data_IF_362659793621
#
_entry.id   IF_362659793621
#
_cell.length_a   1.000
_cell.length_b   1.000
_cell.length_c   1.000
_cell.angle_alpha   90.00
_cell.angle_beta   90.00
_cell.angle_gamma   90.00
#
_symmetry.space_group_name_H-M   'P 1'
#
loop_
_entity.id
_entity.type
_entity.pdbx_description
1 polymer ?
#
# COMPACT_ATOMS: atom_id res chain seq x y z
N UNK A 1 21.47 -20.35 35.54
CA UNK A 1 20.31 -19.07 36.10
C UNK A 1 21.05 -17.58 36.21
N UNK A 2 22.18 -17.55 37.23
CA UNK A 2 22.70 -16.21 37.47
C UNK A 2 23.35 -15.41 36.07
N UNK A 3 24.32 -16.58 35.42
CA UNK A 3 24.91 -15.69 34.31
C UNK A 3 23.90 -15.55 33.30
N UNK A 4 22.55 -15.23 33.08
CA UNK A 4 21.91 -15.21 32.23
C UNK A 4 20.89 -13.59 32.93
N UNK A 5 20.94 -13.74 34.00
CA UNK A 5 20.66 -13.07 34.85
C UNK A 5 20.53 -11.30 34.97
N UNK A 6 21.90 -11.23 34.16
CA UNK A 6 21.83 -9.59 33.33
C UNK A 6 21.86 -9.72 32.46
N UNK A 7 21.91 -10.52 31.51
CA UNK A 7 21.37 -10.28 30.38
C UNK A 7 19.63 -9.91 30.11
N UNK A 8 18.90 -10.96 31.52
CA UNK A 8 17.21 -10.54 31.15
C UNK A 8 17.21 -9.40 31.46
N UNK A 9 17.93 -8.86 32.93
CA UNK A 9 17.44 -7.64 33.59
C UNK A 9 17.92 -6.46 31.79
N UNK A 10 18.66 -6.69 31.36
CA UNK A 10 19.01 -5.85 30.09
C UNK A 10 18.05 -5.68 29.00
N UNK A 11 17.31 -6.86 29.09
CA UNK A 11 16.67 -7.24 27.67
C UNK A 11 17.15 -7.53 26.70
N UNK A 12 18.20 -8.44 26.89
CA UNK A 12 19.43 -9.02 25.89
C UNK A 12 18.27 -10.69 25.98
N UNK A 13 18.15 -10.82 24.38
CA UNK A 13 18.41 -12.42 24.01
C UNK A 13 19.29 -13.08 24.70
N UNK A 14 18.70 -14.73 25.45
CA UNK A 14 20.06 -15.65 25.29
C UNK A 14 19.74 -16.75 25.07
N UNK A 15 21.13 -17.45 24.89
CA UNK A 15 21.00 -18.48 24.39
C UNK A 15 21.89 -19.76 25.53
N UNK A 16 21.70 -21.03 25.53
CA UNK A 16 22.51 -21.59 26.78
C UNK A 16 23.03 -22.91 25.58
N UNK A 17 23.97 -22.86 25.27
CA UNK A 17 25.01 -24.37 25.21
C UNK A 17 24.87 -25.68 26.47
N UNK A 18 24.65 -26.85 25.88
CA UNK A 18 24.27 -27.34 26.93
C UNK A 18 24.85 -28.63 25.81
N UNK A 19 26.26 -29.85 26.59
CA UNK A 19 26.58 -30.89 26.18
C UNK A 19 26.40 -32.02 27.41
N UNK A 20 25.53 -32.70 26.44
CA UNK A 20 25.21 -34.17 27.25
C UNK A 20 24.03 -33.79 28.54
N UNK A 21 23.44 -32.88 28.10
CA UNK A 21 22.21 -32.68 29.16
C UNK A 21 22.81 -31.39 30.46
N UNK A 22 23.83 -30.83 30.37
CA UNK A 22 24.64 -29.90 31.26
C UNK A 22 24.93 -28.86 30.66
N UNK A 23 24.37 -27.56 31.01
CA UNK A 23 25.05 -26.10 30.69
C UNK A 23 26.19 -25.87 30.75
N UNK A 24 27.12 -25.70 29.59
CA UNK A 24 28.72 -25.33 29.26
C UNK A 24 28.90 -24.53 29.08
N UNK A 25 28.03 -23.19 28.40
CA UNK A 25 28.00 -21.83 28.24
C UNK A 25 26.95 -20.98 28.04
N UNK A 26 26.67 -20.07 28.20
CA UNK A 26 25.59 -18.93 28.22
C UNK A 26 26.06 -17.59 27.40
N UNK A 27 25.28 -17.15 26.26
CA UNK A 27 25.66 -16.27 25.20
C UNK A 27 24.42 -15.21 25.43
N UNK A 28 24.48 -14.09 25.66
CA UNK A 28 23.42 -12.92 26.00
C UNK A 28 23.84 -11.87 24.71
N UNK A 29 23.16 -12.21 23.91
CA UNK A 29 22.98 -10.92 22.67
C UNK A 29 22.01 -9.70 23.16
N UNK A 30 23.09 -8.24 22.86
CA UNK A 30 22.49 -7.63 22.44
C UNK A 30 21.32 -6.80 21.71
N UNK A 31 20.56 -7.08 21.84
CA UNK A 31 19.45 -6.82 21.27
C UNK A 31 20.23 -5.27 19.90
N UNK A 32 19.86 -5.57 18.42
CA UNK A 32 19.92 -4.14 17.75
C UNK A 32 19.30 -3.06 17.62
N UNK A 33 20.47 -1.96 17.79
CA UNK A 33 19.31 -0.69 18.14
C UNK A 33 18.26 -0.50 16.85
N UNK A 34 16.87 -0.16 16.87
CA UNK A 34 16.02 -0.06 15.89
C UNK A 34 16.76 0.84 15.05
N UNK A 35 16.05 0.05 13.59
CA UNK A 35 16.55 0.26 11.98
C UNK A 35 16.08 2.11 12.09
N UNK A 36 17.26 2.54 11.70
CA UNK A 36 17.43 3.91 11.04
C UNK A 36 15.82 4.40 10.53
N UNK A 37 15.20 5.45 10.56
CA UNK A 37 13.71 5.39 10.43
C UNK A 37 13.02 4.88 11.33
N UNK A 38 12.60 3.77 11.71
CA UNK A 38 11.25 3.10 12.90
C UNK A 38 10.57 4.57 13.85
N UNK A 39 11.36 5.64 14.16
CA UNK A 39 10.71 6.55 14.76
C UNK A 39 9.49 7.67 14.03
N UNK A 40 10.88 7.43 12.97
CA UNK A 40 9.69 8.41 11.73
C UNK A 40 8.47 7.47 10.93
N UNK A 41 8.80 6.41 11.16
CA UNK A 41 7.40 5.38 10.87
C UNK A 41 6.63 5.30 11.73
N UNK A 42 6.63 5.38 12.88
CA UNK A 42 6.04 5.22 14.16
C UNK A 42 5.33 6.51 14.23
N UNK A 43 5.69 7.51 14.10
CA UNK A 43 5.24 8.90 14.17
C UNK A 43 4.02 9.21 13.22
N UNK A 44 4.58 8.74 11.77
CA UNK A 44 3.60 8.92 10.58
C UNK A 44 2.49 7.63 11.02
N UNK A 45 2.71 6.82 11.67
CA UNK A 45 1.35 5.84 11.62
C UNK A 45 0.20 6.51 12.31
N UNK A 46 0.90 6.85 13.43
CA UNK A 46 0.13 7.57 14.51
C UNK A 46 -0.65 8.89 14.03
N UNK A 47 0.64 9.85 13.46
CA UNK A 47 -0.79 10.76 12.84
C UNK A 47 -1.70 10.07 11.70
N UNK A 48 -1.90 9.26 10.94
CA UNK A 48 -2.61 8.72 10.26
C UNK A 48 -3.47 7.52 11.40
N UNK A 49 -3.92 7.86 12.36
CA UNK A 49 -4.66 6.94 13.35
C UNK A 49 -4.73 5.31 12.99
N UNK A 50 -3.34 4.93 13.06
CA UNK A 50 -2.73 3.69 12.97
C UNK A 50 -2.42 3.39 13.89
N UNK A 51 -2.61 2.11 14.59
CA UNK A 51 -2.65 1.28 15.94
C UNK A 51 -1.43 0.33 15.23
N UNK A 52 0.05 0.59 16.46
CA UNK A 52 0.57 -0.40 15.66
C UNK A 52 0.74 -1.51 17.00
N UNK A 53 1.23 -2.55 16.41
CA UNK A 53 0.97 -3.93 17.46
C UNK A 53 2.76 -4.37 17.15
N UNK A 54 3.73 -5.15 17.94
CA UNK A 54 4.56 -6.04 17.96
C UNK A 54 4.17 -7.18 18.38
N UNK A 55 4.56 -7.94 17.10
CA UNK A 55 4.75 -9.90 17.51
C UNK A 55 5.95 -10.30 17.41
N UNK A 56 6.59 -11.04 18.11
CA UNK A 56 7.60 -11.77 18.02
C UNK A 56 8.45 -13.12 18.51
N UNK A 57 8.95 -14.22 18.37
CA UNK A 57 9.19 -15.34 18.80
C UNK A 57 10.30 -14.81 19.75
N UNK A 58 10.90 -13.45 20.19
CA UNK A 58 11.58 -13.29 20.88
C UNK A 58 10.89 -13.27 22.26
N UNK A 59 11.68 -13.55 23.56
CA UNK A 59 11.20 -13.43 25.28
C UNK A 59 10.32 -12.17 25.54
N UNK A 60 9.12 -11.96 25.73
CA UNK A 60 8.32 -11.06 26.02
C UNK A 60 9.11 -10.00 26.96
N UNK A 61 9.88 -9.92 27.93
CA UNK A 61 10.47 -9.05 28.37
C UNK A 61 11.21 -7.88 27.66
N UNK A 62 11.84 -8.53 26.74
CA UNK A 62 12.97 -7.88 25.30
C UNK A 62 11.77 -7.23 24.54
N UNK A 63 10.93 -8.12 23.91
CA UNK A 63 10.09 -6.83 23.51
C UNK A 63 9.48 -6.06 23.65
N UNK A 64 9.08 -6.47 25.06
CA UNK A 64 8.57 -4.71 25.94
C UNK A 64 9.44 -3.66 26.58
N UNK A 65 10.71 -4.38 26.12
CA UNK A 65 11.69 -3.54 26.40
C UNK A 65 12.31 -2.61 24.97
N UNK A 66 11.87 -2.91 24.25
CA UNK A 66 12.33 -2.40 22.47
C UNK A 66 11.11 -2.09 22.23
N UNK A 67 9.75 -2.25 22.87
CA UNK A 67 8.40 -1.21 22.10
C UNK A 67 8.62 -0.38 23.51
N UNK A 68 8.97 -0.15 24.39
CA UNK A 68 8.70 0.81 25.15
C UNK A 68 9.86 2.09 24.53
N UNK A 69 10.95 1.62 23.90
CA UNK A 69 12.25 2.64 23.80
C UNK A 69 11.38 3.41 22.08
N UNK A 70 10.34 2.72 21.49
CA UNK A 70 9.52 2.79 20.61
C UNK A 70 8.17 4.07 20.56
N UNK A 71 8.23 4.05 22.16
CA UNK A 71 6.71 4.20 22.72
C UNK A 71 5.93 3.76 22.62
N UNK A 72 5.82 2.41 22.24
CA UNK A 72 5.08 1.43 21.49
C UNK A 72 3.87 0.63 23.10
N UNK A 73 2.87 0.91 23.69
CA UNK A 73 2.35 0.32 25.10
C UNK A 73 2.52 -0.89 24.83
N UNK A 74 3.13 -1.91 26.42
CA UNK A 74 3.59 -3.00 26.09
C UNK A 74 2.17 -3.92 26.30
N UNK A 75 1.09 -3.36 26.42
CA UNK A 75 -0.30 -3.64 25.98
C UNK A 75 -0.76 -4.38 24.49
N UNK A 76 0.26 -3.62 23.53
CA UNK A 76 0.45 -3.42 22.31
C UNK A 76 1.57 -4.82 21.90
N UNK A 77 2.20 -5.45 22.50
CA UNK A 77 3.25 -5.55 22.14
C UNK A 77 3.12 -7.61 22.73
N UNK A 78 3.30 -8.57 21.86
CA UNK A 78 3.47 -9.67 22.01
C UNK A 78 5.00 -10.87 22.10
N UNK A 79 5.52 -11.10 23.27
CA UNK A 79 6.76 -12.16 23.05
C UNK A 79 6.66 -13.62 23.10
N UNK A 80 7.38 -14.63 22.63
CA UNK A 80 7.44 -15.74 22.49
C UNK A 80 6.43 -16.56 21.36
N UNK A 81 5.80 -15.98 20.58
CA UNK A 81 4.65 -15.92 19.57
C UNK A 81 5.70 -16.63 18.51
N UNK A 82 4.92 -17.79 18.31
CA UNK A 82 5.31 -19.27 17.22
C UNK A 82 4.56 -18.70 16.00
N UNK A 83 4.74 -19.05 14.46
CA UNK A 83 4.25 -18.54 13.52
C UNK A 83 3.19 -19.07 13.64
N UNK A 84 2.57 -19.91 13.73
CA UNK A 84 0.78 -20.21 14.03
C UNK A 84 -0.06 -19.71 14.83
N UNK A 85 1.04 -18.93 16.16
CA UNK A 85 0.07 -18.36 16.94
C UNK A 85 0.10 -16.82 16.29
N UNK A 86 1.34 -16.23 15.79
CA UNK A 86 1.38 -15.19 15.11
C UNK A 86 0.26 -14.88 13.79
N UNK A 87 -0.10 -15.75 13.00
CA UNK A 87 -1.38 -16.42 11.76
C UNK A 87 -2.55 -16.38 12.83
N UNK A 88 -2.83 -16.29 14.08
CA UNK A 88 -4.23 -16.44 15.02
C UNK A 88 -4.15 -15.52 15.22
N UNK A 89 -2.94 -14.71 15.75
CA UNK A 89 -3.47 -13.72 16.08
C UNK A 89 -3.78 -12.24 15.42
N UNK A 90 -3.43 -12.23 14.31
CA UNK A 90 -3.41 -11.57 12.99
C UNK A 90 -4.86 -11.70 12.94
N UNK A 91 -5.06 -13.05 12.24
CA UNK A 91 -6.74 -13.87 11.97
C UNK A 91 -7.94 -12.72 12.66
N UNK A 92 -7.50 -12.93 13.83
CA UNK A 92 -8.24 -12.36 15.20
C UNK A 92 -9.04 -10.91 14.88
N UNK A 93 -7.51 -9.95 14.95
CA UNK A 93 -7.21 -9.31 14.60
C UNK A 93 -8.18 -8.61 12.92
N UNK A 94 -8.06 -9.11 12.19
CA UNK A 94 -8.86 -8.95 10.79
C UNK A 94 -10.17 -9.06 11.25
N UNK A 95 -10.96 -9.81 11.72
CA UNK A 95 -12.58 -9.88 12.31
C UNK A 95 -12.57 -8.76 12.80
N UNK A 96 -11.98 -8.04 13.49
CA UNK A 96 -12.14 -6.70 14.65
C UNK A 96 -12.11 -5.51 13.75
N UNK A 97 -11.02 -5.45 12.61
CA UNK A 97 -10.41 -4.07 12.05
C UNK A 97 -9.95 -4.35 10.61
N UNK A 98 -9.14 -3.56 9.84
CA UNK A 98 -8.61 -3.75 8.94
C UNK A 98 -7.41 -3.33 9.42
N UNK A 99 -6.49 -4.77 8.93
CA UNK A 99 -5.40 -5.24 9.08
C UNK A 99 -4.32 -5.52 8.70
N UNK A 100 -2.78 -4.75 8.95
CA UNK A 100 -1.85 -4.66 8.07
C UNK A 100 -0.84 -5.03 8.71
N UNK A 101 -0.85 -7.01 8.06
CA UNK A 101 0.88 -7.04 8.67
C UNK A 101 2.01 -6.93 7.90
N UNK A 102 3.25 -6.72 8.51
CA UNK A 102 4.52 -6.81 7.61
C UNK A 102 5.82 -7.26 8.28
N UNK A 103 5.98 -8.23 7.54
CA UNK A 103 7.39 -9.10 8.21
C UNK A 103 8.35 -9.40 7.18
N UNK A 104 9.34 -10.34 7.24
CA UNK A 104 10.31 -10.55 6.27
C UNK A 104 10.03 -11.35 5.40
N UNK A 105 9.18 -12.28 5.49
CA UNK A 105 8.47 -13.69 4.81
C UNK A 105 8.06 -14.39 5.10
N UNK A 106 9.76 -15.03 5.69
CA UNK A 106 10.13 -15.88 5.97
C UNK A 106 9.32 -16.98 6.88
N UNK A 107 9.16 -16.40 8.11
CA UNK A 107 8.85 -17.49 9.29
C UNK A 107 7.52 -16.40 9.71
N UNK A 108 6.51 -15.34 9.11
CA UNK A 108 5.80 -14.96 8.75
C UNK A 108 4.64 -15.27 7.76
N UNK A 109 5.09 -15.85 7.33
CA UNK A 109 4.38 -16.20 5.67
C UNK A 109 2.52 -16.96 6.40
N UNK A 110 2.27 -17.48 6.93
CA UNK A 110 0.99 -17.51 7.67
C UNK A 110 0.04 -16.21 8.43
N UNK A 111 1.13 -15.25 9.01
CA UNK A 111 0.45 -13.75 9.51
C UNK A 111 0.50 -13.05 8.86
N UNK A 112 1.31 -13.51 7.46
CA UNK A 112 0.84 -12.22 6.28
C UNK A 112 -0.39 -12.57 5.39
N UNK A 113 -0.60 -13.74 5.01
CA UNK A 113 -1.43 -14.49 4.59
C UNK A 113 -2.95 -14.18 5.06
N UNK A 114 -2.80 -14.08 7.11
CA UNK A 114 -3.79 -13.96 7.40
C UNK A 114 -4.20 -12.50 8.24
N UNK A 115 -3.53 -11.40 7.39
CA UNK A 115 -3.94 -10.00 7.38
C UNK A 115 -4.62 -9.77 6.12
N UNK A 116 -5.55 -8.59 6.47
CA UNK A 116 -6.06 -7.68 5.05
C UNK A 116 -5.04 -7.61 4.37
N UNK A 117 -4.17 -7.00 4.65
CA UNK A 117 -2.50 -6.86 3.72
C UNK A 117 -1.61 -7.22 4.58
N UNK A 118 -1.28 -8.30 3.91
CA UNK A 118 0.30 -8.64 3.43
C UNK A 118 1.51 -8.23 2.96
N UNK A 119 2.68 -7.19 3.71
CA UNK A 119 3.65 -6.58 3.18
C UNK A 119 4.73 -7.36 3.90
N UNK A 120 5.28 -7.84 2.70
CA UNK A 120 6.77 -8.79 3.29
C UNK A 120 7.35 -7.31 2.79
N UNK A 121 8.83 -7.32 3.74
CA UNK A 121 9.78 -6.49 3.77
C UNK A 121 11.33 -6.81 3.15
N UNK A 122 12.01 -6.48 2.84
CA UNK A 122 12.90 -7.10 2.80
C UNK A 122 13.92 -7.54 1.01
N UNK A 123 15.37 -7.99 0.70
CA UNK A 123 15.81 -8.17 -0.27
C UNK A 123 15.35 -9.63 -0.72
N UNK A 124 14.29 -9.38 -1.77
CA UNK A 124 14.53 -10.64 -3.10
C UNK A 124 14.56 -12.12 -2.50
N UNK A 125 15.49 -12.03 -2.30
CA UNK A 125 15.73 -13.92 -2.01
C UNK A 125 15.48 -14.68 -1.00
N UNK A 126 14.69 -14.34 -0.04
CA UNK A 126 14.18 -14.57 1.46
C UNK A 126 12.50 -14.10 1.63
N UNK A 127 11.86 -13.10 0.81
CA UNK A 127 10.59 -12.90 0.80
C UNK A 127 9.28 -14.02 0.24
N UNK A 128 8.77 -15.10 0.74
CA UNK A 128 7.83 -15.45 0.31
C UNK A 128 6.70 -14.75 -0.18
N UNK A 129 7.19 -14.67 -1.79
CA UNK A 129 6.15 -13.88 -2.63
C UNK A 129 4.50 -14.20 -2.93
N UNK A 130 4.68 -15.54 -2.29
CA UNK A 130 2.88 -15.96 -2.53
C UNK A 130 2.72 -15.75 -1.22
N UNK A 131 2.94 -15.43 -0.10
CA UNK A 131 1.96 -14.93 0.70
C UNK A 131 1.70 -13.56 1.77
N UNK A 132 2.49 -12.72 0.70
CA UNK A 132 2.18 -11.49 0.69
C UNK A 132 1.19 -10.66 -0.30
N UNK A 133 0.66 -9.73 -0.17
CA UNK A 133 -0.38 -8.48 -0.80
C UNK A 133 1.12 -7.71 -1.65
N UNK A 134 2.27 -7.36 -0.95
CA UNK A 134 2.67 -6.14 -1.02
C UNK A 134 3.86 -6.20 -0.96
N UNK A 135 5.24 -6.23 -1.34
CA UNK A 135 6.34 -6.59 -1.51
C UNK A 135 7.42 -5.10 -1.64
N UNK A 136 7.97 -5.04 -0.32
CA UNK A 136 8.53 -3.32 -0.11
C UNK A 136 10.28 -3.97 0.06
N UNK A 137 10.79 -3.64 -1.24
CA UNK A 137 12.49 -3.95 -1.65
C UNK A 137 12.83 -2.91 -0.63
N UNK A 138 13.85 -3.70 -0.14
CA UNK A 138 14.98 -2.75 1.11
C UNK A 138 14.20 -3.44 2.18
N UNK A 139 15.30 -2.30 3.15
CA UNK A 139 15.44 -2.56 4.75
C UNK A 139 15.31 -0.96 5.18
N UNK A 140 14.48 -0.04 4.37
CA UNK A 140 14.08 1.32 5.05
C UNK A 140 12.40 1.08 5.59
N UNK A 141 12.23 1.20 6.80
CA UNK A 141 11.32 1.28 7.61
C UNK A 141 10.18 2.35 6.44
N UNK A 142 10.92 3.34 6.47
CA UNK A 142 9.64 4.70 5.72
C UNK A 142 9.10 4.43 4.42
N UNK A 143 9.24 3.09 4.06
CA UNK A 143 8.88 3.24 3.10
C UNK A 143 7.35 2.46 2.81
N UNK A 144 7.22 1.65 4.45
CA UNK A 144 5.74 1.24 4.68
C UNK A 144 4.61 2.48 4.85
N UNK A 145 5.53 3.80 5.77
CA UNK A 145 4.64 4.62 5.83
C UNK A 145 4.39 5.24 4.47
N UNK A 146 4.98 5.37 3.37
CA UNK A 146 5.38 6.26 1.93
C UNK A 146 4.31 4.87 1.59
N UNK A 147 3.88 4.09 1.27
CA UNK A 147 2.91 3.26 0.84
C UNK A 147 1.68 3.19 1.73
N UNK A 148 1.85 3.30 2.62
CA UNK A 148 0.23 3.75 3.65
C UNK A 148 -0.23 4.75 3.20
N UNK A 149 0.47 6.23 2.75
CA UNK A 149 0.53 7.47 2.56
C UNK A 149 -0.21 7.14 0.89
N UNK A 150 0.64 6.65 -0.11
CA UNK A 150 0.30 6.30 -1.53
C UNK A 150 -1.16 5.67 -1.70
N UNK A 151 -1.23 4.37 -0.87
CA UNK A 151 -2.39 3.68 -0.76
C UNK A 151 -3.61 4.90 -0.09
N UNK A 152 -3.52 5.98 0.66
CA UNK A 152 -4.71 6.48 1.17
C UNK A 152 -5.18 7.33 0.09
N UNK A 153 -4.01 8.27 -0.48
CA UNK A 153 -3.71 9.29 -1.59
C UNK A 153 -4.89 8.53 -3.21
N UNK A 154 -4.36 7.17 -3.43
CA UNK A 154 -5.38 6.58 -4.32
C UNK A 154 -6.65 6.22 -4.41
N UNK A 155 -6.84 5.97 -2.94
CA UNK A 155 -8.52 5.71 -3.05
C UNK A 155 -9.10 6.70 -2.64
N UNK A 156 -8.59 7.94 -3.01
CA UNK A 156 -8.83 9.26 -2.85
C UNK A 156 -9.43 9.67 -3.97
N UNK A 157 -8.54 9.46 -4.82
CA UNK A 157 -8.58 9.85 -6.43
C UNK A 157 -9.61 9.27 -6.34
N UNK A 158 -9.48 7.74 -6.68
CA UNK A 158 -10.55 6.82 -7.19
C UNK A 158 -12.36 7.26 -6.73
N UNK A 159 -12.05 7.33 -5.41
CA UNK A 159 -13.31 8.05 -4.67
C UNK A 159 -14.23 8.80 -5.50
N UNK A 160 -13.17 9.88 -5.68
CA UNK A 160 -13.26 11.58 -6.47
C UNK A 160 -13.61 10.83 -8.32
N UNK A 161 -12.85 10.54 -8.17
CA UNK A 161 -13.31 9.60 -9.79
C UNK A 161 -14.69 9.11 -10.14
N UNK A 162 -15.07 8.13 -9.44
CA UNK A 162 -15.97 7.86 -9.29
C UNK A 162 -17.36 8.67 -9.00
N UNK A 163 -16.83 9.41 -7.98
CA UNK A 163 -18.25 10.98 -7.48
C UNK A 163 -18.17 11.47 -9.06
N UNK A 164 -17.23 12.08 -9.62
CA UNK A 164 -17.47 12.87 -10.87
C UNK A 164 -17.88 12.06 -11.51
N UNK A 165 -17.58 11.15 -12.33
CA UNK A 165 -18.55 9.51 -13.12
C UNK A 165 -19.48 9.58 -13.15
N UNK A 166 -20.12 9.47 -11.83
CA UNK A 166 -21.38 9.12 -11.17
C UNK A 166 -22.31 10.34 -11.40
N UNK A 167 -21.96 11.75 -10.97
CA UNK A 167 -22.59 13.23 -10.70
C UNK A 167 -22.75 13.60 -12.62
N UNK A 168 -21.79 13.76 -13.35
CA UNK A 168 -22.17 14.17 -14.46
C UNK A 168 -23.08 13.38 -14.93
N UNK A 169 -22.76 11.67 -15.05
CA UNK A 169 -23.86 10.86 -16.09
C UNK A 169 -25.23 11.04 -15.40
N UNK A 170 -25.42 11.35 -13.88
CA UNK A 170 -26.39 11.63 -13.32
C UNK A 170 -27.48 13.18 -14.16
N UNK A 171 -26.32 14.08 -14.04
CA UNK A 171 -26.41 15.41 -14.28
C UNK A 171 -27.21 15.38 -15.51
N UNK A 172 -26.44 14.81 -16.82
CA UNK A 172 -27.06 14.77 -17.85
C UNK A 172 -28.69 13.62 -18.21
N UNK A 173 -28.72 12.80 -17.09
CA UNK A 173 -30.05 12.26 -17.01
C UNK A 173 -30.85 12.93 -16.46
N UNK A 174 -30.62 13.97 -15.40
CA UNK A 174 -31.77 14.83 -14.94
C UNK A 174 -32.21 15.72 -15.91
N UNK A 175 -31.17 16.18 -16.42
CA UNK A 175 -31.34 17.33 -17.61
C UNK A 175 -32.14 17.17 -18.90
N UNK A 176 -31.84 15.42 -19.53
CA UNK A 176 -32.81 14.97 -20.53
C UNK A 176 -34.42 15.00 -19.76
N UNK A 177 -34.66 14.32 -18.79
CA UNK A 177 -35.95 13.65 -17.55
C UNK A 177 -36.77 15.26 -17.54
N UNK A 178 -36.10 16.49 -17.53
CA UNK A 178 -36.46 17.40 -17.32
C UNK A 178 -37.24 18.33 -18.69
N UNK A 179 -36.90 17.70 -19.96
CA UNK A 179 -37.18 17.95 -21.39
C UNK A 179 -36.57 18.62 -22.42
N UNK A 180 -35.20 19.11 -21.20
CA UNK A 180 -34.40 19.58 -22.32
C UNK A 180 -33.52 18.95 -22.96
N UNK A 181 -33.95 19.53 -24.37
CA UNK A 181 -32.92 18.79 -25.64
C UNK A 181 -31.69 18.82 -25.48
N UNK A 182 -30.92 18.10 -25.14
CA UNK A 182 -29.50 17.94 -25.54
C UNK A 182 -29.02 17.30 -27.16
N UNK A 183 -28.31 18.50 -27.97
CA UNK A 183 -28.27 18.04 -28.65
C UNK A 183 -27.13 16.94 -28.89
N UNK A 184 -26.92 15.41 -29.68
CA UNK A 184 -26.17 14.59 -29.40
C UNK A 184 -24.48 14.79 -28.71
N UNK A 185 -24.52 15.44 -30.28
CA UNK A 185 -22.68 15.91 -30.03
C UNK A 185 -22.17 16.70 -28.48
N UNK A 186 -23.04 17.58 -28.08
CA UNK A 186 -22.91 18.15 -26.83
C UNK A 186 -22.66 16.98 -25.23
N UNK A 187 -24.10 16.23 -25.40
CA UNK A 187 -24.02 15.42 -24.71
C UNK A 187 -22.57 14.26 -25.02
N UNK A 188 -22.12 13.77 -25.83
CA UNK A 188 -20.90 13.13 -26.14
C UNK A 188 -19.53 14.04 -25.33
N UNK A 189 -19.59 14.85 -25.85
CA UNK A 189 -18.85 16.04 -25.64
C UNK A 189 -18.48 16.59 -24.21
N UNK A 190 -19.42 16.44 -23.87
CA UNK A 190 -19.54 16.62 -22.24
C UNK A 190 -19.47 15.68 -21.70
N UNK A 191 -19.64 13.75 -22.07
CA UNK A 191 -18.98 12.60 -21.20
C UNK A 191 -17.62 12.22 -21.37
N UNK A 192 -16.79 13.08 -22.54
CA UNK A 192 -15.57 12.69 -23.29
C UNK A 192 -14.37 13.73 -22.22
N UNK A 193 -15.35 14.86 -22.09
CA UNK A 193 -14.35 15.84 -21.12
C UNK A 193 -14.53 15.23 -19.95
N UNK A 194 -15.59 14.51 -19.06
CA UNK A 194 -15.82 14.06 -17.39
C UNK A 194 -14.39 12.88 -17.87
N UNK A 195 -13.86 12.42 -18.84
CA UNK A 195 -13.20 11.07 -18.58
C UNK A 195 -11.66 11.99 -19.11
N UNK A 196 -11.25 12.76 -19.61
CA UNK A 196 -10.15 13.83 -19.23
C UNK A 196 -10.25 14.19 -17.67
N UNK A 197 -10.91 14.76 -17.36
CA UNK A 197 -10.79 15.09 -16.02
C UNK A 197 -10.79 14.33 -14.96
N UNK A 198 -10.94 13.10 -15.27
CA UNK A 198 -10.65 11.41 -14.28
C UNK A 198 -9.41 11.53 -14.66
N UNK A 199 -8.59 11.29 -15.93
CA UNK A 199 -7.16 11.25 -16.40
C UNK A 199 -6.83 12.25 -15.30
N UNK A 200 -6.50 13.23 -15.67
CA UNK A 200 -6.02 14.41 -15.00
C UNK A 200 -6.02 14.31 -13.23
N UNK A 201 -6.81 13.83 -12.86
CA UNK A 201 -7.60 13.67 -11.60
C UNK A 201 -6.28 12.48 -11.09
N UNK A 202 -6.45 11.44 -11.90
CA UNK A 202 -5.45 10.15 -11.30
C UNK A 202 -3.85 10.26 -11.76
N UNK A 203 -3.79 11.17 -12.57
CA UNK A 203 -1.97 11.51 -12.48
C UNK A 203 -1.81 12.44 -11.31
N UNK A 204 -2.60 12.92 -10.58
CA UNK A 204 -1.89 13.79 -9.68
C UNK A 204 -2.20 13.12 -8.22
N UNK A 205 -1.86 11.18 -7.91
CA UNK A 205 -1.94 10.24 -7.33
C UNK A 205 -0.42 10.35 -7.36
N UNK A 206 0.32 9.46 -8.48
CA UNK A 206 2.21 9.70 -8.53
C UNK A 206 2.66 10.29 -7.96
N UNK A 207 2.66 11.41 -7.78
CA UNK A 207 3.84 12.63 -6.97
C UNK A 207 4.22 13.32 -8.04
N UNK A 208 4.95 14.54 -7.86
CA UNK A 208 5.53 16.17 -8.72
C UNK A 208 6.72 15.21 -9.05
N UNK A 209 6.72 14.69 -10.15
CA UNK A 209 7.95 14.11 -10.95
C UNK A 209 8.36 14.77 -12.51
N UNK A 210 8.70 14.89 -12.92
CA UNK A 210 9.10 15.40 -14.39
C UNK A 210 8.70 14.59 -15.42
N UNK A 211 8.41 13.36 -15.07
CA UNK A 211 7.50 12.61 -15.75
C UNK A 211 6.13 12.81 -16.52
N UNK A 212 5.47 13.53 -15.71
CA UNK A 212 3.94 14.41 -15.53
C UNK A 212 4.08 14.94 -16.83
N UNK A 213 4.92 15.82 -17.24
CA UNK A 213 4.53 16.87 -18.24
C UNK A 213 4.77 16.08 -19.50
N UNK A 214 6.20 15.20 -19.51
CA UNK A 214 6.30 14.06 -20.56
C UNK A 214 4.25 13.67 -20.85
N UNK A 215 4.47 12.88 -20.25
CA UNK A 215 2.59 11.87 -20.46
C UNK A 215 1.87 12.76 -20.61
N UNK A 216 1.95 14.04 -20.00
CA UNK A 216 0.74 15.26 -20.25
C UNK A 216 0.68 15.51 -22.58
N UNK A 217 1.79 15.87 -22.43
CA UNK A 217 2.26 16.13 -23.74
C UNK A 217 2.05 15.51 -24.72
N UNK A 218 2.29 13.89 -24.29
CA UNK A 218 2.49 12.64 -25.43
C UNK A 218 0.61 12.49 -25.17
N UNK A 219 -0.14 12.53 -24.00
CA UNK A 219 -1.55 12.15 -24.15
C UNK A 219 -2.26 13.67 -24.92
N UNK A 220 -1.54 14.61 -25.14
CA UNK A 220 -2.23 15.71 -25.77
C UNK A 220 -2.05 15.32 -26.97
N UNK A 221 -0.95 15.13 -27.32
CA UNK A 221 -0.54 14.90 -28.59
C UNK A 221 -1.27 14.17 -29.81
N UNK A 222 -1.61 12.42 -28.59
CA UNK A 222 -1.99 11.42 -29.00
C UNK A 222 -4.00 11.73 -29.54
N UNK A 223 -4.41 12.47 -28.35
CA UNK A 223 -5.81 12.75 -28.50
C UNK A 223 -6.07 13.65 -29.82
N UNK A 224 -4.94 14.71 -29.63
CA UNK A 224 -4.87 15.80 -31.43
C UNK A 224 -4.66 14.97 -32.56
N UNK A 225 -3.99 13.96 -32.73
CA UNK A 225 -3.71 12.80 -33.59
C UNK A 225 -4.97 12.13 -33.92
N UNK A 226 -5.46 11.54 -32.91
CA UNK A 226 -7.03 10.85 -33.31
C UNK A 226 -7.44 11.62 -33.78
N UNK A 227 -8.24 12.99 -32.89
CA UNK A 227 -9.13 14.12 -33.82
C UNK A 227 -8.72 14.10 -34.84
N UNK A 228 -7.48 14.45 -35.04
CA UNK A 228 -7.27 15.04 -36.64
C UNK A 228 -7.49 13.63 -37.69
N UNK A 229 -7.54 12.76 -37.29
CA UNK A 229 -8.13 11.57 -37.93
C UNK A 229 -9.15 11.37 -38.62
N UNK A 230 -10.21 11.48 -36.98
CA UNK A 230 -11.52 11.43 -37.18
C UNK A 230 -11.53 12.41 -37.58
N UNK A 231 -11.40 13.37 -37.49
CA UNK A 231 -11.99 14.56 -38.97
C UNK A 231 -11.38 14.52 -40.55
N UNK A 232 -10.51 13.51 -40.75
CA UNK A 232 -9.71 13.72 -41.78
C UNK A 232 -10.98 12.40 -42.68
N UNK A 233 -11.31 11.85 -41.43
CA UNK A 233 -12.28 10.86 -42.15
C UNK A 233 -13.63 11.20 -42.38
N UNK A 234 -13.96 12.29 -41.60
CA UNK A 234 -15.00 12.73 -41.61
C UNK A 234 -15.43 13.74 -43.05
N UNK A 235 -14.41 14.74 -43.34
CA UNK A 235 -14.43 15.32 -44.29
C UNK A 235 -13.68 14.59 -45.55
N UNK A 236 -13.18 13.69 -45.50
CA UNK A 236 -12.83 13.09 -46.65
C UNK A 236 -13.86 11.91 -47.28
N UNK A 237 -14.48 11.75 -46.96
CA UNK A 237 -15.62 10.44 -46.76
C UNK A 237 -17.05 11.31 -47.54
N UNK A 238 -16.96 12.41 -48.08
CA UNK A 238 -17.99 13.09 -49.04
C UNK A 238 -17.18 13.43 -50.63
N UNK A 239 -16.73 12.55 -50.67
CA UNK A 239 -15.92 13.14 -52.31
C UNK A 239 -15.92 11.57 -53.16
N UNK A 240 -16.55 10.25 -52.87
CA UNK A 240 -16.47 9.10 -53.84
C UNK A 240 -17.30 8.33 -54.10
N UNK A 241 -18.54 9.07 -54.25
CA UNK A 241 -20.25 8.45 -54.62
C UNK A 241 -20.75 9.16 -55.72
N UNK A 242 -20.40 9.81 -56.90
CA UNK A 242 -20.59 10.12 -58.03
C UNK A 242 -20.04 10.25 -59.49
N UNK A 243 -19.45 8.86 -59.28
CA UNK A 243 -18.45 8.91 -60.45
C UNK A 243 -18.60 7.06 -61.16
N UNK A 244 -19.58 6.49 -60.80
CA UNK A 244 -19.95 5.36 -61.34
C UNK A 244 -20.92 4.87 -61.90
N UNK A 245 -22.21 5.37 -62.47
CA UNK A 245 -22.76 5.58 -63.49
C UNK A 245 -23.41 6.62 -64.45
N UNK A 246 -22.37 6.16 -65.81
CA UNK A 246 -22.81 6.29 -67.28
C UNK A 246 -22.31 5.05 -68.07
#
# INVERSE_FOLDING_TARGET
DSALAGSRKAGHGSSVLAIEGRAVAAFGFAHDDAREGVDALISALRENDVTVEILSGDEQASVEAFAQRLGIPSSSCRGGVDPEGKAQWVSERSKARVTLMAGDGFNDAGALAAADVGVAVGSGEQVNLDAADVLIPGEDPRALAKFIDLSKRTRRAVSMNIAISVGITMLLVCVVLLGWEIKLAAGVALHEASALIVILNGMWVTGTGPQRMTTLVDLVRDLRDDLMEALRVAIGGSGKDQSATA
#
